data_IF_884492612467
#
_entry.id   IF_884492612467
#
_cell.length_a   1.000
_cell.length_b   1.000
_cell.length_c   1.000
_cell.angle_alpha   90.00
_cell.angle_beta   90.00
_cell.angle_gamma   90.00
#
_symmetry.space_group_name_H-M   'P 1'
#
loop_
_entity.id
_entity.type
_entity.pdbx_description
1 polymer ?
#
# COMPACT_ATOMS: atom_id res chain seq x y z
N UNK A 1 -0.87 -30.13 -12.30
CA UNK A 1 -1.30 -28.41 -12.33
C UNK A 1 -0.32 -27.63 -12.33
N UNK A 2 -0.31 -26.91 -13.48
CA UNK A 2 0.96 -26.07 -13.22
C UNK A 2 1.11 -25.12 -12.07
N UNK A 3 2.11 -25.09 -11.73
CA UNK A 3 2.27 -23.88 -10.41
C UNK A 3 2.46 -22.67 -10.62
N UNK A 4 3.08 -21.90 -11.84
CA UNK A 4 2.89 -21.00 -12.07
C UNK A 4 1.05 -19.98 -12.46
N UNK A 5 0.74 -21.50 -12.65
CA UNK A 5 -1.27 -20.76 -12.76
C UNK A 5 -1.50 -20.46 -11.39
N UNK A 6 -1.01 -21.57 -10.17
CA UNK A 6 -1.27 -21.36 -9.41
C UNK A 6 -0.87 -20.05 -8.70
N UNK A 7 0.39 -19.48 -8.67
CA UNK A 7 0.67 -18.58 -8.22
C UNK A 7 -0.12 -17.21 -8.66
N UNK A 8 -0.57 -17.31 -9.59
CA UNK A 8 -1.23 -16.45 -10.70
C UNK A 8 -2.60 -16.15 -10.35
N UNK A 9 -3.08 -17.27 -9.66
CA UNK A 9 -4.78 -17.74 -9.50
C UNK A 9 -4.96 -16.74 -8.02
N UNK A 10 -3.61 -17.38 -6.93
CA UNK A 10 -4.01 -16.73 -5.75
C UNK A 10 -3.53 -15.45 -5.47
N UNK A 11 -2.23 -14.76 -6.61
CA UNK A 11 -1.87 -13.33 -6.17
C UNK A 11 -3.14 -12.17 -7.11
N UNK A 12 -3.47 -12.52 -8.12
CA UNK A 12 -4.53 -11.66 -9.28
C UNK A 12 -5.51 -11.01 -8.12
N UNK A 13 -5.99 -12.06 -7.45
CA UNK A 13 -7.48 -11.10 -6.53
C UNK A 13 -6.82 -10.04 -5.61
N UNK A 14 -5.28 -10.64 -4.98
CA UNK A 14 -4.94 -9.60 -4.52
C UNK A 14 -4.37 -8.65 -4.74
N UNK A 15 -3.68 -8.42 -6.42
CA UNK A 15 -3.49 -7.35 -6.87
C UNK A 15 -4.66 -6.12 -7.23
N UNK A 16 -5.74 -7.12 -7.65
CA UNK A 16 -6.63 -6.14 -7.90
C UNK A 16 -7.20 -6.07 -6.90
N UNK A 17 -7.54 -5.99 -5.72
CA UNK A 17 -7.95 -5.69 -4.20
C UNK A 17 -6.99 -4.32 -3.70
N UNK A 18 -5.48 -4.29 -4.24
CA UNK A 18 -4.68 -3.29 -3.57
C UNK A 18 -5.08 -2.07 -5.06
N UNK A 19 -5.06 -2.68 -5.78
CA UNK A 19 -5.46 -1.70 -7.12
C UNK A 19 -7.03 -0.84 -6.80
N UNK A 20 -7.93 -1.35 -6.42
CA UNK A 20 -9.46 -0.70 -6.00
C UNK A 20 -9.19 -0.28 -5.02
N UNK A 21 -8.15 -0.50 -3.87
CA UNK A 21 -8.22 0.48 -2.40
C UNK A 21 -7.05 1.44 -3.10
N UNK A 22 -6.08 1.96 -3.68
CA UNK A 22 -5.68 2.76 -4.62
C UNK A 22 -6.73 3.71 -5.10
N UNK A 23 -7.28 2.83 -5.94
CA UNK A 23 -8.10 3.94 -6.47
C UNK A 23 -9.45 4.54 -5.47
N UNK A 24 -10.18 3.59 -5.25
CA UNK A 24 -10.86 3.76 -3.56
C UNK A 24 -10.25 5.31 -2.73
N UNK A 25 -8.92 5.20 -2.32
CA UNK A 25 -8.57 6.09 -1.47
C UNK A 25 -8.36 7.51 -2.32
N UNK A 26 -8.10 7.37 -3.94
CA UNK A 26 -7.93 8.49 -4.18
C UNK A 26 -9.51 8.99 -4.09
N UNK A 27 -10.48 8.17 -4.73
CA UNK A 27 -11.54 9.01 -4.91
C UNK A 27 -12.20 9.52 -3.40
N UNK A 28 -11.72 8.97 -2.19
CA UNK A 28 -12.28 9.73 -0.62
C UNK A 28 -11.56 10.59 -0.42
N UNK A 29 -10.53 11.21 -1.69
CA UNK A 29 -9.55 12.64 -1.03
C UNK A 29 -8.50 12.37 -0.36
N UNK A 30 -8.40 11.03 0.49
CA UNK A 30 -7.52 10.60 1.48
C UNK A 30 -6.02 10.33 0.95
N UNK A 31 -5.72 10.47 -0.51
CA UNK A 31 -4.32 10.41 -1.31
C UNK A 31 -4.32 10.78 -2.42
N UNK A 32 -3.27 11.76 -2.57
CA UNK A 32 -2.91 12.76 -3.55
C UNK A 32 -3.20 11.68 -4.89
N UNK A 33 -3.13 12.74 -6.14
CA UNK A 33 -3.34 11.72 -7.90
C UNK A 33 -1.81 11.06 -8.23
N UNK A 34 -0.64 11.66 -7.25
CA UNK A 34 0.53 11.22 -7.68
C UNK A 34 0.88 9.87 -7.03
N UNK A 35 0.35 9.55 -5.61
CA UNK A 35 0.50 8.52 -4.76
C UNK A 35 -0.47 7.33 -5.26
N UNK A 36 -1.66 7.98 -6.23
CA UNK A 36 -2.46 6.71 -6.67
C UNK A 36 -1.87 6.30 -8.16
N UNK A 37 -1.59 7.09 -8.45
CA UNK A 37 -0.78 6.86 -10.04
C UNK A 37 0.67 5.59 -9.56
N UNK A 38 1.56 6.36 -8.33
CA UNK A 38 2.34 5.28 -8.27
C UNK A 38 1.84 3.36 -7.39
N UNK A 39 0.92 3.83 -6.55
CA UNK A 39 0.42 3.05 -6.25
C UNK A 39 -0.44 1.43 -7.70
N UNK A 40 -0.97 2.36 -8.22
CA UNK A 40 -1.90 1.50 -9.32
C UNK A 40 -0.57 0.81 -10.44
N UNK A 41 0.61 1.99 -10.59
CA UNK A 41 1.61 1.42 -11.40
C UNK A 41 2.34 0.35 -10.65
N UNK A 42 3.00 0.39 -9.48
CA UNK A 42 3.58 -0.45 -8.78
C UNK A 42 3.01 -1.82 -8.66
N UNK A 43 1.50 -1.85 -8.24
CA UNK A 43 0.37 -2.86 -8.65
C UNK A 43 0.58 -3.87 -9.70
N UNK A 44 0.83 -2.89 -10.96
CA UNK A 44 0.34 -3.41 -12.12
C UNK A 44 1.73 -4.14 -12.31
N UNK A 45 2.90 -3.54 -12.19
CA UNK A 45 4.06 -4.04 -12.33
C UNK A 45 4.35 -5.26 -11.70
N UNK A 46 4.12 -5.36 -10.90
CA UNK A 46 3.71 -6.96 -9.64
C UNK A 46 3.09 -7.52 -10.32
N UNK A 47 2.41 -7.50 -10.95
CA UNK A 47 1.19 -8.40 -11.87
C UNK A 47 1.79 -9.20 -13.24
N UNK A 48 2.03 -7.93 -14.04
CA UNK A 48 2.85 -7.95 -15.13
C UNK A 48 4.14 -8.88 -15.13
N UNK A 49 4.54 -8.73 -14.08
CA UNK A 49 5.86 -9.53 -13.51
C UNK A 49 5.59 -11.26 -13.08
N UNK A 50 4.39 -10.95 -12.47
CA UNK A 50 3.98 -12.83 -11.91
C UNK A 50 3.30 -13.51 -13.82
N UNK A 51 2.64 -12.76 -14.48
CA UNK A 51 2.61 -13.41 -15.66
C UNK A 51 3.60 -14.14 -16.56
N UNK A 52 4.89 -12.69 -16.22
CA UNK A 52 6.16 -13.71 -17.24
C UNK A 52 7.28 -14.18 -16.36
N UNK A 53 6.70 -14.92 -15.13
CA UNK A 53 7.36 -15.68 -13.97
C UNK A 53 7.62 -17.01 -14.82
N UNK A 54 6.76 -17.54 -15.95
CA UNK A 54 6.62 -19.15 -16.55
C UNK A 54 7.52 -18.84 -18.16
N UNK A 55 7.56 -17.90 -18.44
CA UNK A 55 8.19 -18.06 -19.82
C UNK A 55 9.63 -17.29 -19.78
N UNK A 56 9.78 -16.92 -18.67
CA UNK A 56 11.22 -15.87 -18.23
C UNK A 56 11.71 -17.35 -17.54
N UNK A 57 11.22 -18.24 -17.01
CA UNK A 57 11.63 -19.75 -16.51
C UNK A 57 12.41 -20.63 -17.56
N UNK A 58 11.33 -20.77 -18.59
CA UNK A 58 11.76 -21.42 -19.61
C UNK A 58 13.20 -21.05 -20.62
N UNK A 59 12.81 -19.59 -20.33
CA UNK A 59 13.87 -19.41 -21.11
C UNK A 59 15.16 -19.53 -20.50
N UNK A 60 15.19 -19.51 -19.08
CA UNK A 60 16.58 -19.27 -18.59
C UNK A 60 16.82 -21.30 -18.74
N UNK A 61 16.49 -21.76 -18.63
CA UNK A 61 16.44 -23.27 -18.12
C UNK A 61 16.69 -23.77 -19.93
N UNK A 62 15.98 -23.19 -21.36
CA UNK A 62 16.71 -23.47 -22.55
C UNK A 62 17.81 -23.49 -22.95
N UNK A 63 18.04 -21.80 -22.23
CA UNK A 63 19.72 -21.59 -22.38
C UNK A 63 20.73 -22.34 -21.27
N UNK A 64 20.35 -23.33 -20.40
CA UNK A 64 20.94 -23.92 -19.60
C UNK A 64 21.48 -22.46 -18.25
N UNK A 65 21.38 -21.87 -18.34
CA UNK A 65 21.83 -20.87 -17.40
C UNK A 65 21.40 -20.49 -16.02
N UNK A 66 20.28 -21.65 -15.63
CA UNK A 66 20.11 -22.36 -14.83
C UNK A 66 19.56 -23.64 -14.22
N UNK A 67 19.87 -24.51 -13.52
CA UNK A 67 19.51 -25.78 -13.04
C UNK A 67 18.63 -25.96 -11.76
N UNK A 68 18.10 -24.49 -11.15
CA UNK A 68 17.46 -24.32 -9.92
C UNK A 68 15.79 -25.35 -10.74
N UNK A 69 15.34 -26.35 -8.95
CA UNK A 69 14.39 -26.79 -9.28
C UNK A 69 13.09 -25.96 -10.09
N UNK A 70 11.92 -26.50 -10.12
CA UNK A 70 10.60 -25.94 -10.16
C UNK A 70 10.19 -25.27 -9.33
N UNK A 71 9.74 -24.18 -9.48
CA UNK A 71 8.91 -23.31 -8.14
C UNK A 71 8.22 -24.35 -7.26
N UNK A 72 8.91 -23.88 -6.05
CA UNK A 72 8.10 -24.64 -4.83
C UNK A 72 6.67 -24.30 -4.63
N UNK A 73 6.01 -24.63 -3.87
CA UNK A 73 4.87 -24.22 -3.60
C UNK A 73 4.88 -23.63 -2.39
N UNK A 74 5.72 -23.69 -1.33
CA UNK A 74 6.13 -23.18 -0.79
C UNK A 74 7.20 -21.48 -0.94
N UNK A 75 7.21 -21.42 -1.88
CA UNK A 75 7.62 -19.96 -2.57
C UNK A 75 6.89 -19.43 -3.42
N UNK A 76 5.56 -20.04 -3.50
CA UNK A 76 4.42 -19.45 -3.69
C UNK A 76 3.56 -18.93 -2.61
N UNK A 77 3.70 -19.25 -1.51
CA UNK A 77 3.02 -19.29 -0.36
C UNK A 77 3.86 -18.11 0.73
N UNK A 78 5.25 -18.12 0.31
CA UNK A 78 5.93 -16.78 0.85
C UNK A 78 5.88 -15.43 -0.28
N UNK A 79 5.47 -15.91 -1.36
CA UNK A 79 5.55 -14.79 -2.21
C UNK A 79 4.16 -14.22 -1.86
N UNK A 80 3.17 -14.84 -1.89
CA UNK A 80 1.80 -14.18 -1.84
C UNK A 80 1.84 -13.78 -0.30
N UNK A 81 2.35 -14.20 0.97
CA UNK A 81 2.82 -13.47 2.40
C UNK A 81 3.20 -12.22 1.99
N UNK A 82 4.19 -12.37 1.21
CA UNK A 82 4.97 -10.78 0.96
C UNK A 82 3.93 -9.70 0.67
N UNK A 83 3.16 -10.34 -0.24
CA UNK A 83 2.33 -9.16 -1.29
C UNK A 83 1.42 -8.92 0.17
N UNK A 84 0.55 -9.47 0.76
CA UNK A 84 -0.36 -9.72 1.47
C UNK A 84 0.52 -8.48 2.64
N UNK A 85 1.40 -8.27 3.11
CA UNK A 85 2.17 -7.65 4.41
C UNK A 85 2.23 -6.24 3.56
N UNK A 86 2.86 -6.22 1.95
CA UNK A 86 3.03 -5.19 1.63
C UNK A 86 1.61 -4.32 1.71
N UNK A 87 0.69 -5.13 0.78
CA UNK A 87 -0.88 -4.75 1.12
C UNK A 87 -1.44 -3.96 2.61
N UNK A 88 -1.01 -4.54 3.50
CA UNK A 88 -1.98 -3.92 4.97
C UNK A 88 -0.59 -3.14 5.21
N UNK A 89 0.90 -3.19 4.99
CA UNK A 89 1.57 -1.67 5.15
C UNK A 89 1.13 -0.71 4.88
N UNK A 90 0.94 -0.51 3.64
CA UNK A 90 0.22 0.70 2.87
C UNK A 90 -0.83 0.85 3.52
N UNK A 91 -1.87 -0.03 3.75
CA UNK A 91 -3.31 0.08 4.71
C UNK A 91 -2.87 0.90 6.12
N UNK A 92 -1.77 0.26 7.19
CA UNK A 92 -1.71 1.16 7.95
C UNK A 92 -0.88 2.65 8.01
N UNK A 93 0.28 2.59 6.76
CA UNK A 93 0.89 3.93 6.33
C UNK A 93 -0.44 5.37 6.28
N UNK A 94 -1.43 4.63 5.87
CA UNK A 94 -2.63 5.22 5.32
C UNK A 94 -3.73 5.81 6.85
N UNK A 95 -3.70 4.93 7.41
CA UNK A 95 -4.39 5.30 8.67
C UNK A 95 -3.92 5.94 9.69
N UNK A 96 -2.35 5.87 9.42
CA UNK A 96 -1.44 6.39 10.35
C UNK A 96 -1.17 7.96 10.07
N UNK A 97 -0.81 8.46 8.93
CA UNK A 97 -1.25 9.29 8.09
C UNK A 97 -2.38 10.56 8.95
N UNK A 98 -3.80 9.32 8.66
CA UNK A 98 -4.81 10.22 9.08
C UNK A 98 -4.72 10.45 10.69
N UNK A 99 -4.19 9.76 11.02
CA UNK A 99 -3.97 9.49 13.04
C UNK A 99 -3.34 11.08 13.04
N UNK A 100 -2.19 11.07 12.43
CA UNK A 100 -1.12 11.86 12.69
C UNK A 100 -1.92 13.68 12.39
N UNK A 101 -2.59 13.80 11.61
CA UNK A 101 -2.89 14.48 10.60
C UNK A 101 -4.04 15.31 11.64
N UNK A 102 -5.02 14.20 12.58
CA UNK A 102 -6.46 14.53 13.19
C UNK A 102 -5.62 15.09 14.96
N UNK A 103 -4.66 14.38 15.66
CA UNK A 103 -3.63 14.69 16.58
C UNK A 103 -3.25 16.15 16.44
N UNK A 104 -2.70 16.14 15.29
CA UNK A 104 -2.21 17.81 15.20
C UNK A 104 -3.02 18.69 14.79
N UNK A 105 -4.06 18.25 14.08
CA UNK A 105 -5.33 19.48 14.36
C UNK A 105 -6.19 19.76 15.74
N UNK A 106 -6.03 18.73 16.62
CA UNK A 106 -6.60 18.73 18.08
C UNK A 106 -5.51 19.74 18.72
N UNK A 107 -4.45 19.50 18.79
CA UNK A 107 -3.26 20.48 19.17
C UNK A 107 -3.34 21.73 19.04
N UNK A 108 -3.52 22.21 17.46
CA UNK A 108 -3.80 23.13 16.90
C UNK A 108 -4.91 23.87 17.49
N UNK A 109 -5.85 23.33 17.65
CA UNK A 109 -6.93 23.52 18.21
C UNK A 109 -7.28 23.60 19.74
N UNK A 110 -6.28 23.47 20.78
CA UNK A 110 -6.31 23.49 21.75
C UNK A 110 -5.50 24.98 21.71
N UNK A 111 -4.58 25.22 21.39
CA UNK A 111 -3.66 26.41 21.42
C UNK A 111 -4.46 28.05 20.97
N UNK A 112 -5.68 27.33 20.08
CA UNK A 112 -6.00 28.69 19.95
C UNK A 112 -7.21 28.62 21.11
N UNK A 113 -7.86 27.86 21.48
CA UNK A 113 -8.69 28.04 22.62
C UNK A 113 -8.10 28.67 23.81
N UNK A 114 -6.31 28.42 24.08
CA UNK A 114 -5.60 28.83 25.21
C UNK A 114 -5.60 30.14 24.82
N UNK A 115 -5.08 30.90 23.66
CA UNK A 115 -5.20 32.49 23.41
C UNK A 115 -6.31 33.01 23.56
N UNK A 116 -7.43 32.67 22.85
CA UNK A 116 -8.36 32.84 23.07
C UNK A 116 -9.00 33.26 24.48
N UNK A 117 -8.63 32.58 25.61
CA UNK A 117 -8.63 32.48 27.24
C UNK A 117 -7.91 33.35 27.92
N UNK A 118 -6.77 33.54 27.19
CA UNK A 118 -5.96 34.90 27.02
C UNK A 118 -6.38 35.87 27.20
N UNK A 119 -6.89 35.97 25.72
CA UNK A 119 -7.02 37.41 25.40
C UNK A 119 -8.61 37.63 26.35
N UNK A 120 -9.95 37.29 26.54
CA UNK A 120 -10.77 37.18 26.95
C UNK A 120 -10.24 37.80 28.69
N UNK A 121 -9.59 37.13 29.25
CA UNK A 121 -9.09 37.05 30.39
C UNK A 121 -8.22 38.12 30.53
N UNK A 122 -7.42 39.09 30.00
CA UNK A 122 -6.76 39.96 29.61
C UNK A 122 -7.46 41.42 29.25
N UNK A 123 -8.36 41.21 28.99
CA UNK A 123 -9.36 42.49 28.49
C UNK A 123 -10.01 42.36 29.67
N UNK A 124 -10.61 41.75 30.49
CA UNK A 124 -11.27 41.76 32.03
C UNK A 124 -10.56 42.73 32.71
N UNK A 125 -9.43 42.42 32.80
CA UNK A 125 -8.29 43.14 34.01
C UNK A 125 -7.81 44.49 33.23
N UNK A 126 -8.58 45.29 32.12
CA UNK A 126 -8.48 46.33 31.83
C UNK A 126 -9.44 47.48 31.78
N UNK A 127 -10.24 47.11 32.62
CA UNK A 127 -11.58 47.34 32.98
C UNK A 127 -12.01 47.79 34.40
#
# INVERSE_FOLDING_TARGET
>A
MNKYVLLVLINAPLIMFAILMAVTSYKTGRSTRRRCTVLVVFWLLVGIGMLFVEPLYDLLVRKNLTASPPLSVFDILLLSGLIFQMLIMVQLYDKLNNLSRKVSRMHEGIAIMEESKLKVNGSVANV
#
